data_IF_084941981379
#
_entry.id   IF_084941981379
#
_cell.length_a   1.000
_cell.length_b   1.000
_cell.length_c   1.000
_cell.angle_alpha   90.00
_cell.angle_beta   90.00
_cell.angle_gamma   90.00
#
_symmetry.space_group_name_H-M   'P 1'
#
loop_
_entity.id
_entity.type
_entity.pdbx_description
1 polymer ?
#
# COMPACT_ATOMS: atom_id res chain seq x y z
N UNK A 1 -11.77 -3.50 -9.43
CA UNK A 1 -11.82 -3.01 -8.53
C UNK A 1 -13.39 -1.83 -8.61
N UNK A 2 -14.00 -1.44 -7.30
CA UNK A 2 -15.22 -0.84 -7.65
C UNK A 2 -14.60 0.52 -8.38
N UNK A 3 -16.18 1.22 -8.78
CA UNK A 3 -15.83 2.52 -9.22
C UNK A 3 -15.40 3.53 -8.15
N UNK A 4 -14.18 4.39 -8.42
CA UNK A 4 -13.95 5.54 -7.12
C UNK A 4 -15.23 6.55 -7.06
N UNK A 5 -15.54 6.33 -5.77
CA UNK A 5 -16.84 7.56 -5.23
C UNK A 5 -16.22 8.13 -3.71
N UNK A 6 -16.68 9.04 -2.96
CA UNK A 6 -16.19 9.26 -1.59
C UNK A 6 -16.58 8.36 -0.76
N UNK A 7 -17.55 7.49 -1.34
CA UNK A 7 -18.42 6.91 -0.11
C UNK A 7 -17.02 5.21 0.05
N UNK A 8 -17.01 5.33 -1.35
CA UNK A 8 -16.05 3.75 -1.60
C UNK A 8 -14.85 4.24 -0.87
N UNK A 9 -14.38 5.43 -0.76
CA UNK A 9 -12.93 6.05 0.01
C UNK A 9 -13.34 5.70 1.26
N UNK A 10 -13.87 6.26 1.51
CA UNK A 10 -14.33 6.54 3.47
C UNK A 10 -14.77 4.96 4.09
N UNK A 11 -15.59 4.27 3.05
CA UNK A 11 -15.87 2.94 2.93
C UNK A 11 -14.81 1.64 2.74
N UNK A 12 -13.42 2.09 2.44
CA UNK A 12 -12.99 0.88 1.80
C UNK A 12 -12.03 -0.27 2.88
N UNK A 13 -12.34 -0.16 4.05
CA UNK A 13 -12.31 -0.98 4.80
C UNK A 13 -13.67 -2.19 5.14
N UNK A 14 -14.34 -1.83 4.59
CA UNK A 14 -15.46 -2.63 4.78
C UNK A 14 -15.69 -3.52 3.67
N UNK A 15 -14.57 -3.15 1.69
CA UNK A 15 -15.07 -4.09 0.32
C UNK A 15 -14.17 -4.97 1.10
N UNK A 16 -14.89 -6.02 0.25
CA UNK A 16 -14.76 -7.45 0.47
C UNK A 16 -13.74 -8.29 -0.74
N UNK A 17 -13.12 -8.54 -1.19
CA UNK A 17 -12.53 -9.50 -2.37
C UNK A 17 -12.72 -10.87 -2.02
N UNK A 18 -13.97 -12.04 -2.61
CA UNK A 18 -13.85 -13.47 -2.25
C UNK A 18 -12.91 -13.82 -3.96
N UNK A 19 -12.84 -14.91 -3.46
CA UNK A 19 -12.46 -16.02 -4.80
C UNK A 19 -13.92 -16.39 -5.24
N UNK A 20 -13.65 -17.39 -6.34
CA UNK A 20 -14.77 -17.98 -7.12
C UNK A 20 -15.50 -19.39 -6.41
N UNK A 21 -15.17 -19.33 -4.93
CA UNK A 21 -15.23 -20.34 -3.80
C UNK A 21 -15.91 -19.56 -2.68
N UNK A 22 -15.98 -18.23 -2.64
CA UNK A 22 -16.67 -17.36 -1.72
C UNK A 22 -15.78 -17.24 -0.67
N UNK A 23 -14.15 -17.55 -0.76
CA UNK A 23 -13.40 -17.23 0.27
C UNK A 23 -12.84 -15.73 0.39
N UNK A 24 -12.48 -15.24 1.25
CA UNK A 24 -11.61 -13.69 1.15
C UNK A 24 -10.54 -13.81 0.76
N UNK A 25 -10.32 -13.27 -0.40
CA UNK A 25 -8.49 -12.86 -0.53
C UNK A 25 -8.28 -11.78 0.44
N UNK A 26 -7.87 -11.92 1.72
CA UNK A 26 -6.91 -11.35 2.50
C UNK A 26 -5.99 -10.03 1.90
N UNK A 27 -5.14 -10.69 1.22
CA UNK A 27 -4.18 -9.95 0.43
C UNK A 27 -4.96 -8.83 -0.22
N UNK A 28 -5.27 -9.22 -1.23
CA UNK A 28 -6.12 -8.53 -2.11
C UNK A 28 -7.10 -7.31 -1.33
N UNK A 29 -7.73 -7.34 -0.28
CA UNK A 29 -8.52 -7.08 0.82
C UNK A 29 -7.35 -5.71 0.87
N UNK A 30 -6.60 -6.11 1.66
CA UNK A 30 -5.45 -5.59 2.37
C UNK A 30 -4.64 -4.51 1.23
N UNK A 31 -4.64 -5.04 0.48
CA UNK A 31 -3.80 -4.11 -0.57
C UNK A 31 -5.01 -2.72 -1.32
N UNK A 32 -5.87 -3.30 -1.01
CA UNK A 32 -6.81 -2.26 -1.15
C UNK A 32 -7.05 -1.16 -0.78
N UNK A 33 -7.23 -1.38 0.81
CA UNK A 33 -7.44 -0.71 1.97
C UNK A 33 -6.20 0.03 2.54
N UNK A 34 -5.30 -0.40 2.00
CA UNK A 34 -3.52 0.48 1.78
C UNK A 34 -3.78 1.75 0.95
N UNK A 35 -3.68 1.03 -0.24
CA UNK A 35 -4.12 2.12 -1.37
C UNK A 35 -4.96 3.28 -1.34
N UNK A 36 -6.36 2.43 -1.07
CA UNK A 36 -6.96 3.67 -1.04
C UNK A 36 -7.01 4.77 0.57
N UNK A 37 -6.60 4.11 1.59
CA UNK A 37 -6.20 5.10 2.70
C UNK A 37 -5.20 6.00 2.55
N UNK A 38 -3.74 5.37 2.01
CA UNK A 38 -2.71 6.27 1.78
C UNK A 38 -2.99 7.30 0.79
N UNK A 39 -3.76 7.15 -0.27
CA UNK A 39 -4.29 7.90 -1.76
C UNK A 39 -5.01 9.35 -0.78
N UNK A 40 -6.14 8.69 -0.34
CA UNK A 40 -7.22 9.92 0.69
C UNK A 40 -5.98 10.96 1.63
N UNK A 41 -5.68 10.10 2.57
CA UNK A 41 -4.09 10.81 3.44
C UNK A 41 -3.18 11.68 2.39
N UNK A 42 -2.66 11.24 1.22
CA UNK A 42 -2.15 11.90 0.44
C UNK A 42 -2.65 13.18 -0.18
N UNK A 43 -3.38 13.18 -0.75
CA UNK A 43 -4.74 14.17 -1.06
C UNK A 43 -5.10 14.89 -0.16
N UNK A 44 -5.31 14.69 1.17
CA UNK A 44 -5.44 15.65 2.43
C UNK A 44 -4.32 16.34 2.45
N UNK A 45 -2.64 16.25 2.53
CA UNK A 45 -1.84 16.25 2.64
C UNK A 45 -1.49 17.38 1.62
N UNK A 46 -1.25 17.39 0.01
CA UNK A 46 -1.37 18.24 -0.88
C UNK A 46 -2.04 18.97 -0.97
N UNK A 47 -3.78 19.30 -0.48
CA UNK A 47 -4.24 20.27 -0.05
C UNK A 47 -3.92 21.26 1.13
N UNK A 48 -3.59 20.35 1.57
CA UNK A 48 -3.46 21.43 3.02
C UNK A 48 -1.67 22.35 2.70
N UNK A 49 -0.54 21.49 2.46
CA UNK A 49 0.55 22.67 1.86
C UNK A 49 0.06 23.24 0.67
N UNK A 50 -0.83 23.21 -0.50
CA UNK A 50 -1.39 24.14 -1.44
C UNK A 50 -1.66 25.61 -0.53
N UNK A 51 -2.50 25.32 0.82
CA UNK A 51 -2.78 26.30 1.43
C UNK A 51 -1.99 26.93 2.31
N UNK A 52 -1.24 26.01 2.89
CA UNK A 52 -0.36 26.73 3.87
C UNK A 52 1.01 27.19 3.75
N UNK A 53 1.33 26.35 2.51
CA UNK A 53 3.11 26.40 2.09
C UNK A 53 3.47 27.37 0.86
N UNK A 54 2.52 27.25 -0.11
CA UNK A 54 2.64 27.31 -1.85
C UNK A 54 1.32 28.31 -2.28
N UNK A 55 1.33 29.01 -1.30
CA UNK A 55 0.34 30.57 -1.69
C UNK A 55 -0.78 30.18 -2.48
N UNK A 56 -1.21 28.79 -2.47
CA UNK A 56 -2.49 28.64 -3.60
C UNK A 56 -2.47 27.89 -4.67
N UNK A 57 -0.85 27.49 -4.99
CA UNK A 57 -0.48 26.61 -5.96
C UNK A 57 -0.55 25.21 -5.93
N UNK A 58 -1.51 24.93 -7.36
CA UNK A 58 -1.26 23.13 -6.43
C UNK A 58 0.45 22.18 -7.30
N UNK A 59 0.49 21.41 -6.53
CA UNK A 59 1.44 20.55 -6.47
C UNK A 59 1.20 19.89 -8.37
N UNK A 60 2.31 19.75 -9.21
CA UNK A 60 2.35 19.25 -10.59
C UNK A 60 1.92 18.01 -10.48
N UNK A 61 1.57 17.34 -11.49
CA UNK A 61 1.31 15.94 -12.01
C UNK A 61 2.45 15.01 -11.74
N UNK A 62 3.87 15.22 -12.07
CA UNK A 62 5.19 14.62 -11.58
C UNK A 62 4.97 14.84 -9.79
N UNK A 63 5.01 15.55 -9.06
CA UNK A 63 5.59 15.65 -8.16
C UNK A 63 4.20 15.17 -7.17
N UNK A 64 3.00 14.98 -7.39
CA UNK A 64 1.93 13.69 -6.80
C UNK A 64 2.26 12.38 -7.36
N UNK A 65 2.28 12.32 -8.48
CA UNK A 65 3.27 10.74 -8.81
C UNK A 65 4.14 10.32 -7.76
N UNK A 66 5.45 11.24 -7.96
CA UNK A 66 6.52 10.98 -7.25
C UNK A 66 6.20 10.93 -5.63
N UNK A 67 5.86 11.47 -5.13
CA UNK A 67 5.12 11.60 -3.70
C UNK A 67 4.18 10.64 -3.41
N UNK A 68 3.78 10.21 -4.26
CA UNK A 68 2.37 8.96 -4.41
C UNK A 68 3.03 7.77 -4.32
N UNK A 69 4.28 7.45 -5.33
CA UNK A 69 5.41 6.51 -5.19
C UNK A 69 5.92 5.92 -3.94
N UNK A 70 6.32 7.45 -3.64
CA UNK A 70 6.94 7.65 -2.54
C UNK A 70 6.43 6.91 -1.49
N UNK A 71 5.18 7.44 -0.49
CA UNK A 71 4.05 6.81 0.31
C UNK A 71 3.96 5.44 0.05
N UNK A 72 3.41 4.99 -1.17
CA UNK A 72 3.01 3.01 -1.36
C UNK A 72 4.54 2.41 -1.08
N UNK A 73 5.65 2.60 -1.69
CA UNK A 73 7.04 2.16 -1.43
C UNK A 73 7.50 2.54 0.64
N UNK A 74 6.87 3.15 0.97
CA UNK A 74 7.40 3.61 2.49
C UNK A 74 6.52 2.70 3.27
N UNK A 75 4.95 2.22 2.30
CA UNK A 75 3.98 1.19 3.07
C UNK A 75 4.47 -0.47 2.57
N UNK A 76 5.00 -0.47 1.96
CA UNK A 76 5.79 -1.69 1.89
C UNK A 76 6.97 -2.02 2.46
N UNK A 77 7.55 -1.02 2.97
CA UNK A 77 8.76 -0.78 3.79
C UNK A 77 8.79 -1.58 5.31
N UNK A 78 7.53 -0.66 5.78
CA UNK A 78 6.96 -0.79 7.10
C UNK A 78 6.35 -2.58 7.27
N UNK A 79 5.55 -2.99 6.14
CA UNK A 79 4.91 -4.36 5.89
C UNK A 79 6.38 -5.55 5.97
N UNK A 80 7.42 -4.83 4.92
CA UNK A 80 8.42 -5.84 5.19
C UNK A 80 9.21 -6.21 6.80
N UNK A 81 9.45 -4.70 6.98
CA UNK A 81 10.27 -4.60 8.82
C UNK A 81 9.52 -5.56 9.55
N UNK A 82 8.16 -5.25 9.63
CA UNK A 82 7.07 -5.91 10.59
C UNK A 82 6.90 -7.65 10.61
N UNK A 83 7.15 -7.86 8.91
CA UNK A 83 7.29 -9.30 8.89
C UNK A 83 8.35 -10.39 9.13
N UNK A 84 9.85 -8.83 9.48
CA UNK A 84 11.01 -9.86 9.17
C UNK A 84 11.99 -9.67 10.83
N UNK A 85 10.86 -8.65 11.47
CA UNK A 85 11.37 -8.38 12.84
C UNK A 85 10.72 -9.66 13.40
N UNK A 86 11.31 -11.10 14.22
CA UNK A 86 10.70 -11.76 15.24
C UNK A 86 10.59 -10.90 16.64
N UNK A 87 9.65 -9.98 17.15
CA UNK A 87 9.38 -9.90 18.65
C UNK A 87 10.01 -11.11 19.24
N UNK A 88 11.46 -10.43 20.56
CA UNK A 88 11.83 -11.59 21.58
C UNK A 88 10.61 -12.82 21.40
N UNK A 89 11.19 -13.92 21.35
CA UNK A 89 10.64 -14.74 21.33
C UNK A 89 9.00 -15.42 20.87
N UNK A 90 8.63 -14.51 20.44
CA UNK A 90 7.08 -14.25 19.81
C UNK A 90 6.90 -14.73 18.11
N UNK A 91 5.87 -14.61 17.49
CA UNK A 91 5.62 -14.12 15.60
C UNK A 91 5.84 -13.35 15.67
N UNK A 92 5.98 -12.46 14.38
CA UNK A 92 6.36 -11.22 13.61
C UNK A 92 5.11 -10.87 13.88
N UNK A 93 5.02 -8.93 13.85
CA UNK A 93 3.99 -8.67 14.17
C UNK A 93 3.14 -8.41 12.96
N UNK A 94 3.34 -9.14 11.94
CA UNK A 94 2.45 -9.32 10.75
C UNK A 94 3.27 -10.48 10.22
N UNK A 95 1.95 -11.13 9.38
CA UNK A 95 2.84 -12.76 9.15
C UNK A 95 2.68 -12.37 7.80
N UNK A 96 4.62 -13.21 7.42
CA UNK A 96 4.67 -13.01 6.32
C UNK A 96 4.33 -13.39 4.95
N UNK A 97 3.79 -14.33 4.92
CA UNK A 97 2.55 -15.02 3.80
C UNK A 97 1.80 -13.41 3.66
N UNK A 98 0.59 -13.00 4.20
CA UNK A 98 0.12 -12.02 4.41
C UNK A 98 0.68 -11.02 3.66
N UNK A 99 2.06 -10.75 4.03
CA UNK A 99 2.91 -9.50 3.23
C UNK A 99 3.10 -9.58 1.84
N UNK A 100 3.30 -10.78 1.73
CA UNK A 100 3.42 -11.41 0.22
C UNK A 100 2.23 -11.66 -0.77
N UNK A 101 1.26 -12.01 -0.29
CA UNK A 101 0.04 -12.35 -0.75
C UNK A 101 -0.76 -10.52 -0.77
N UNK A 102 -0.68 -9.57 -0.09
CA UNK A 102 -1.00 -8.15 -0.41
C UNK A 102 -0.22 -7.57 -1.60
N UNK A 103 0.95 -7.63 -1.92
CA UNK A 103 1.87 -6.84 -2.58
C UNK A 103 2.02 -7.79 -4.15
N UNK A 104 1.79 -9.10 -3.68
CA UNK A 104 1.87 -10.34 -5.27
C UNK A 104 0.62 -8.81 -6.19
N UNK A 105 1.70 -8.96 -7.54
CA UNK A 105 1.25 -8.56 -8.69
C UNK A 105 1.79 -6.97 -8.98
N UNK A 106 2.57 -6.14 -7.94
CA UNK A 106 2.67 -4.84 -7.75
C UNK A 106 4.10 -4.21 -7.70
N UNK A 107 4.58 -5.37 -7.78
CA UNK A 107 6.71 -5.12 -7.63
C UNK A 107 6.89 -5.08 -8.90
N UNK A 108 8.10 -3.93 -8.96
CA UNK A 108 8.70 -3.80 -9.91
C UNK A 108 9.94 -5.23 -10.27
N UNK A 109 9.82 -5.32 -11.36
CA UNK A 109 10.00 -6.92 -11.90
C UNK A 109 9.90 -7.85 -10.85
N UNK A 110 8.89 -8.23 -10.93
CA UNK A 110 8.20 -9.51 -9.60
C UNK A 110 8.96 -10.47 -9.80
N UNK A 111 8.98 -10.78 -11.31
CA UNK A 111 9.34 -12.29 -12.00
C UNK A 111 10.27 -12.66 -11.61
N UNK A 112 11.57 -11.66 -11.86
CA UNK A 112 12.92 -11.99 -11.26
C UNK A 112 13.36 -11.93 -9.75
N UNK A 113 12.10 -11.52 -9.06
CA UNK A 113 12.53 -11.74 -7.54
C UNK A 113 12.50 -12.81 -7.13
N UNK A 114 12.64 -13.14 -5.66
CA UNK A 114 13.06 -15.03 -5.12
C UNK A 114 11.67 -14.96 -4.93
N UNK A 115 11.12 -16.11 -4.46
CA UNK A 115 9.84 -16.48 -3.87
C UNK A 115 9.01 -15.72 -2.48
N UNK A 116 10.49 -15.74 -1.91
CA UNK A 116 10.94 -15.02 -0.22
C UNK A 116 11.38 -13.84 -0.36
N UNK A 117 11.10 -12.73 -1.67
CA UNK A 117 11.54 -11.46 -1.77
C UNK A 117 11.54 -10.68 -0.15
N UNK A 118 11.20 -11.30 0.64
CA UNK A 118 10.91 -10.12 1.66
C UNK A 118 12.55 -9.65 2.64
N UNK A 119 13.37 -10.65 2.43
CA UNK A 119 14.58 -10.39 2.91
C UNK A 119 15.48 -9.80 1.50
N UNK A 120 15.31 -9.16 0.41
CA UNK A 120 15.50 -8.57 -0.95
C UNK A 120 15.77 -6.80 -0.53
N UNK A 121 16.59 -5.94 -0.48
CA UNK A 121 16.05 -4.61 -0.04
C UNK A 121 15.83 -3.72 -0.78
N UNK A 122 16.09 -3.85 -2.20
CA UNK A 122 15.61 -3.61 -3.51
C UNK A 122 14.29 -3.83 -3.70
N UNK A 123 13.27 -4.21 -2.85
CA UNK A 123 11.83 -4.70 -3.22
C UNK A 123 11.78 -3.22 -3.20
N UNK A 124 10.58 -2.23 -4.67
CA UNK A 124 9.70 -1.32 -4.87
C UNK A 124 8.85 -1.64 -5.14
N UNK A 125 7.90 -1.01 -5.19
CA UNK A 125 6.54 -0.81 -6.08
C UNK A 125 6.42 -0.38 -7.59
N UNK A 126 6.41 -1.11 -8.32
CA UNK A 126 6.12 -0.37 -9.74
C UNK A 126 5.88 0.13 -10.57
#
# INVERSE_FOLDING_TARGET
>A
WPELSLGIILGCGLVEFRDNKGKIKEGTQRLYWIIMSESAYLIWRLRNEQRISQNGIPASEEETINKWKYTINQRLQVDITLASQPRKGKHPALAPQLVLTTWSGTLDNERNLPANWLRDPRVLVG
#
